data_IF_943718064206
#
_entry.id   IF_943718064206
#
_cell.length_a   1.000
_cell.length_b   1.000
_cell.length_c   1.000
_cell.angle_alpha   90.00
_cell.angle_beta   90.00
_cell.angle_gamma   90.00
#
_symmetry.space_group_name_H-M   'P 1'
#
loop_
_entity.id
_entity.type
_entity.pdbx_description
1 polymer ?
#
# COMPACT_ATOMS: atom_id res chain seq x y z
N UNK A 1 7.25 -23.18 -15.59
CA UNK A 1 7.07 -21.74 -15.12
C UNK A 1 6.31 -22.37 -13.58
N UNK A 2 6.61 -22.21 -12.61
CA UNK A 2 6.57 -22.50 -11.21
C UNK A 2 5.08 -21.23 -10.44
N UNK A 3 3.99 -21.44 -10.92
CA UNK A 3 3.22 -20.78 -10.50
C UNK A 3 2.78 -20.44 -8.76
N UNK A 4 3.64 -21.20 -8.34
CA UNK A 4 4.14 -20.77 -6.67
C UNK A 4 4.89 -20.05 -6.41
N UNK A 5 5.72 -19.61 -7.04
CA UNK A 5 7.75 -19.48 -6.97
C UNK A 5 7.36 -18.00 -5.82
N UNK A 6 8.01 -18.07 -5.02
CA UNK A 6 7.84 -16.90 -3.94
C UNK A 6 8.94 -15.76 -4.30
N UNK A 7 8.84 -14.58 -4.52
CA UNK A 7 9.71 -13.63 -4.76
C UNK A 7 10.26 -13.11 -3.61
N UNK A 8 11.50 -12.18 -4.04
CA UNK A 8 12.26 -11.22 -2.55
C UNK A 8 11.78 -9.58 -3.32
N UNK A 9 11.06 -9.52 -1.62
CA UNK A 9 10.49 -7.99 -2.25
C UNK A 9 11.96 -6.73 -2.42
N UNK A 10 13.15 -6.96 -2.73
CA UNK A 10 14.05 -6.45 -2.07
C UNK A 10 14.57 -6.41 -4.12
N UNK A 11 14.87 -7.72 -4.34
CA UNK A 11 14.76 -7.80 -6.23
C UNK A 11 13.94 -6.97 -6.53
N UNK A 12 12.11 -7.54 -6.19
CA UNK A 12 11.32 -6.61 -7.31
C UNK A 12 11.47 -5.30 -7.67
N UNK A 13 11.64 -4.63 -6.16
CA UNK A 13 11.76 -2.93 -6.03
C UNK A 13 13.54 -2.68 -6.95
N UNK A 14 14.50 -3.01 -6.68
CA UNK A 14 15.49 -2.95 -7.28
C UNK A 14 15.42 -2.98 -9.01
N UNK A 15 14.48 -4.04 -9.13
CA UNK A 15 14.29 -4.35 -10.69
C UNK A 15 13.12 -3.12 -11.32
N UNK A 16 12.43 -2.30 -10.36
CA UNK A 16 11.49 -2.02 -10.87
C UNK A 16 11.80 -0.13 -10.55
N UNK A 17 11.95 0.64 -11.27
CA UNK A 17 12.24 1.65 -10.53
C UNK A 17 11.46 2.73 -10.10
N UNK A 18 9.95 2.75 -10.78
CA UNK A 18 8.65 3.20 -10.32
C UNK A 18 7.90 2.27 -10.15
N UNK A 19 7.21 1.51 -9.10
CA UNK A 19 6.26 0.55 -8.76
C UNK A 19 5.01 1.47 -7.93
N UNK A 20 5.79 3.03 -7.63
CA UNK A 20 4.52 3.98 -7.71
C UNK A 20 4.65 4.59 -6.22
N UNK A 21 2.90 3.81 -5.71
CA UNK A 21 2.64 3.14 -4.32
C UNK A 21 2.71 1.59 -3.92
N UNK A 22 2.77 0.68 -3.09
CA UNK A 22 3.21 -0.39 -3.05
C UNK A 22 2.91 -1.14 -1.39
N UNK A 23 1.55 -1.76 -1.58
CA UNK A 23 1.59 -2.74 -0.47
C UNK A 23 1.79 -3.83 0.06
N UNK A 24 2.45 -4.72 0.73
CA UNK A 24 2.56 -6.08 1.36
C UNK A 24 1.67 -5.80 1.97
N UNK A 25 1.08 -7.24 2.19
CA UNK A 25 0.42 -7.95 3.48
C UNK A 25 0.75 -9.17 3.82
N UNK A 26 0.56 -9.71 4.85
CA UNK A 26 1.29 -11.62 4.52
C UNK A 26 1.59 -11.55 6.20
N UNK A 27 2.27 -12.93 6.29
CA UNK A 27 2.62 -13.72 8.11
C UNK A 27 4.11 -13.90 8.10
N UNK A 28 4.59 -13.43 9.17
CA UNK A 28 6.17 -14.40 9.34
C UNK A 28 6.11 -15.65 9.42
N UNK A 29 7.45 -15.92 9.42
CA UNK A 29 7.95 -17.38 8.79
C UNK A 29 7.60 -18.65 10.16
N UNK A 30 6.93 -17.72 11.24
CA UNK A 30 6.64 -18.58 12.41
C UNK A 30 5.11 -18.09 12.74
N UNK A 31 4.25 -17.87 11.55
CA UNK A 31 3.43 -17.90 11.57
C UNK A 31 2.33 -17.11 13.08
N UNK A 32 3.45 -16.01 13.61
CA UNK A 32 2.69 -15.50 14.56
C UNK A 32 2.26 -14.46 14.66
N UNK A 33 2.89 -13.17 13.47
CA UNK A 33 2.74 -11.88 13.49
C UNK A 33 2.26 -11.33 11.91
N UNK A 34 0.99 -10.86 12.18
CA UNK A 34 0.37 -10.32 10.70
C UNK A 34 1.37 -8.90 10.19
N UNK A 35 1.90 -8.94 9.27
CA UNK A 35 2.69 -7.91 8.80
C UNK A 35 1.97 -7.06 7.62
N UNK A 36 2.32 -5.64 7.62
CA UNK A 36 1.83 -4.62 6.66
C UNK A 36 3.03 -4.26 6.38
N UNK A 37 3.11 -3.71 5.31
CA UNK A 37 3.96 -2.49 4.90
C UNK A 37 3.64 -2.08 3.69
N UNK A 38 3.62 -0.40 3.99
CA UNK A 38 3.34 0.54 2.78
C UNK A 38 4.38 1.25 2.53
N UNK A 39 4.45 1.85 1.18
CA UNK A 39 5.57 2.88 0.35
C UNK A 39 4.64 3.68 -0.61
N UNK A 40 5.36 4.95 -0.25
CA UNK A 40 5.02 6.09 -1.17
C UNK A 40 6.57 6.55 -1.99
N UNK A 41 6.41 6.57 -3.24
CA UNK A 41 6.72 7.38 -4.31
C UNK A 41 6.53 8.20 -4.46
N UNK A 42 7.67 9.28 -5.57
CA UNK A 42 6.64 10.58 -6.24
C UNK A 42 7.43 11.07 -7.37
N UNK A 43 7.57 11.39 -8.41
CA UNK A 43 8.35 11.95 -9.63
C UNK A 43 7.53 13.87 -9.74
N UNK A 44 6.65 13.94 -9.43
CA UNK A 44 6.51 15.89 -9.60
C UNK A 44 7.01 15.98 -8.13
N UNK A 45 7.19 17.39 -7.97
CA UNK A 45 7.91 18.43 -6.67
C UNK A 45 6.54 18.73 -5.48
N UNK A 46 5.17 18.19 -6.00
CA UNK A 46 4.10 18.17 -4.99
C UNK A 46 4.06 16.66 -4.22
N UNK A 47 4.22 15.58 -5.05
CA UNK A 47 3.87 13.97 -4.86
C UNK A 47 5.33 14.02 -4.14
N UNK A 48 6.32 14.58 -4.20
CA UNK A 48 7.54 14.81 -3.25
C UNK A 48 7.66 15.25 -1.30
N UNK A 49 7.05 16.23 -2.12
CA UNK A 49 6.78 17.09 -0.52
C UNK A 49 5.60 16.20 0.49
N UNK A 50 6.20 14.93 1.30
CA UNK A 50 5.36 14.35 1.48
C UNK A 50 5.85 13.34 2.86
N UNK A 51 5.80 13.56 3.87
CA UNK A 51 6.14 12.58 4.93
C UNK A 51 4.71 12.02 5.53
N UNK A 52 4.78 10.82 6.51
CA UNK A 52 4.55 9.91 6.91
C UNK A 52 4.43 10.70 8.83
N UNK A 53 3.40 10.64 9.50
CA UNK A 53 3.07 11.33 10.82
C UNK A 53 2.69 10.31 11.22
N UNK A 54 3.01 9.91 12.72
CA UNK A 54 2.14 8.89 13.39
C UNK A 54 0.66 9.62 13.53
N UNK A 55 -0.52 8.46 13.86
CA UNK A 55 -1.62 9.05 14.73
C UNK A 55 -2.05 7.78 15.69
N UNK A 56 -3.17 8.07 16.65
CA UNK A 56 -3.31 7.11 17.40
C UNK A 56 -3.47 5.37 17.11
N UNK A 57 -4.15 5.80 15.67
CA UNK A 57 -5.05 4.97 15.46
C UNK A 57 -4.80 4.23 13.97
N UNK A 58 -3.39 4.83 13.66
CA UNK A 58 -2.79 4.74 12.38
C UNK A 58 -1.11 5.64 12.03
N UNK A 59 -1.52 6.47 10.72
CA UNK A 59 -1.11 6.96 10.29
C UNK A 59 -1.22 8.04 9.09
N UNK A 60 -0.73 9.43 9.46
CA UNK A 60 -1.61 10.31 8.26
C UNK A 60 -0.28 10.83 7.26
N UNK A 61 -0.52 11.50 5.91
CA UNK A 61 0.19 12.15 4.80
C UNK A 61 0.67 13.38 5.55
N UNK A 62 1.39 14.07 5.43
CA UNK A 62 1.34 15.65 5.63
C UNK A 62 2.72 16.23 4.56
N UNK A 63 2.34 17.46 4.41
CA UNK A 63 3.46 18.07 3.85
C UNK A 63 4.71 18.43 4.40
N UNK A 64 5.91 18.21 4.25
CA UNK A 64 6.90 18.19 4.20
C UNK A 64 7.50 19.66 4.69
N UNK A 65 7.20 20.46 3.28
CA UNK A 65 7.14 21.92 3.60
C UNK A 65 5.77 22.39 2.99
N UNK A 66 4.73 23.19 4.01
CA UNK A 66 3.59 23.31 3.79
C UNK A 66 3.18 24.15 2.55
N UNK A 67 4.37 25.47 2.70
CA UNK A 67 4.08 26.73 1.65
C UNK A 67 4.33 25.96 0.07
N UNK A 68 4.90 24.73 -0.25
CA UNK A 68 4.87 24.13 -1.76
C UNK A 68 4.03 23.29 -1.73
N UNK A 69 2.70 23.13 -1.08
CA UNK A 69 1.63 22.05 -1.31
C UNK A 69 0.23 23.35 -1.96
N UNK A 70 0.54 22.49 -3.32
CA UNK A 70 -0.49 22.69 -4.34
C UNK A 70 -1.64 22.54 -3.94
N UNK A 71 -2.33 21.27 -3.76
CA UNK A 71 -3.24 20.54 -4.08
C UNK A 71 -3.07 19.46 -2.96
N UNK A 72 -4.03 19.62 -1.79
CA UNK A 72 -3.63 18.91 -0.69
C UNK A 72 -4.56 17.32 -1.03
N UNK A 73 -5.78 17.38 -2.29
CA UNK A 73 -6.91 16.77 -2.41
C UNK A 73 -6.16 15.24 -2.50
N UNK A 74 -5.05 15.03 -2.78
CA UNK A 74 -4.53 13.55 -3.75
C UNK A 74 -3.50 13.67 -3.20
N UNK A 75 -3.08 14.24 -2.07
CA UNK A 75 -1.38 13.77 -1.39
C UNK A 75 -1.62 13.89 0.59
N UNK A 76 -2.82 14.28 0.91
CA UNK A 76 -3.40 14.31 2.33
C UNK A 76 -3.73 13.14 2.94
N UNK A 77 -4.01 12.38 3.41
CA UNK A 77 -5.03 11.20 3.61
C UNK A 77 -4.53 10.40 4.75
N UNK A 78 -5.01 9.26 5.07
CA UNK A 78 -4.67 8.12 6.03
C UNK A 78 -4.45 6.82 5.37
N UNK A 79 -3.18 7.01 5.13
CA UNK A 79 -2.75 5.45 4.48
C UNK A 79 -3.17 4.44 5.13
N UNK A 80 -2.86 4.59 6.50
CA UNK A 80 -2.92 3.02 7.34
C UNK A 80 -4.23 3.42 8.76
N UNK A 81 -5.20 2.81 8.53
CA UNK A 81 -5.87 3.21 10.06
C UNK A 81 -6.32 1.81 10.51
N UNK A 82 -6.83 1.91 11.81
CA UNK A 82 -7.34 0.49 12.35
C UNK A 82 -8.47 0.85 12.20
N UNK A 83 -9.20 -0.29 11.97
CA UNK A 83 -10.45 -0.47 12.41
C UNK A 83 -11.18 -1.71 13.33
N UNK A 84 -12.03 -1.51 13.99
CA UNK A 84 -12.11 -2.80 14.73
C UNK A 84 -11.47 -3.77 15.31
N UNK A 85 -11.42 -4.82 13.96
CA UNK A 85 -10.75 -6.14 14.37
C UNK A 85 -9.78 -5.67 13.00
N UNK A 86 -9.24 -4.94 12.58
CA UNK A 86 -8.41 -4.92 11.14
C UNK A 86 -7.66 -3.80 10.81
N UNK A 87 -6.80 -3.86 10.04
CA UNK A 87 -5.70 -3.03 9.52
C UNK A 87 -5.79 -2.64 8.16
N UNK A 88 -6.68 -1.43 7.87
CA UNK A 88 -7.03 -0.90 6.39
C UNK A 88 -5.27 -0.68 6.11
N UNK A 89 -5.19 -0.40 4.55
CA UNK A 89 -4.06 0.13 4.41
C UNK A 89 -4.22 0.31 2.59
N UNK A 90 -4.21 1.61 2.34
CA UNK A 90 -4.32 2.29 0.91
C UNK A 90 -3.64 3.25 0.41
N UNK A 91 -3.73 3.62 -0.90
CA UNK A 91 -2.65 4.71 -1.07
C UNK A 91 -4.10 5.99 -1.62
N UNK A 92 -5.03 6.54 -0.74
CA UNK A 92 -5.43 7.33 -1.11
C UNK A 92 -6.97 7.18 0.31
N UNK A 93 -7.59 8.51 -0.44
CA UNK A 93 -8.30 8.88 0.68
C UNK A 93 -9.85 7.69 0.63
N UNK A 94 -10.07 6.78 -0.10
CA UNK A 94 -10.33 5.36 -0.13
C UNK A 94 -10.53 5.04 1.49
N UNK A 95 -9.24 5.08 2.34
CA UNK A 95 -9.34 4.73 3.92
C UNK A 95 -10.68 4.72 4.27
N UNK A 96 -10.96 6.18 4.33
CA UNK A 96 -11.70 6.65 5.32
C UNK A 96 -13.54 6.20 5.26
N UNK A 97 -13.52 6.00 3.16
CA UNK A 97 -14.74 5.06 2.86
C UNK A 97 -14.81 4.29 3.36
N UNK A 98 -13.83 3.08 3.57
CA UNK A 98 -13.38 1.58 3.81
C UNK A 98 -14.40 1.98 5.42
N UNK A 99 -12.95 2.77 6.24
CA UNK A 99 -13.47 2.85 7.70
C UNK A 99 -15.06 3.09 8.17
N UNK A 100 -15.42 4.22 7.32
CA UNK A 100 -17.13 4.26 7.60
C UNK A 100 -17.78 3.40 7.32
N UNK A 101 -17.47 2.06 6.53
CA UNK A 101 -18.56 1.36 6.22
C UNK A 101 -18.33 0.14 6.52
N UNK A 102 -17.26 -0.19 7.36
CA UNK A 102 -16.52 -1.15 8.47
C UNK A 102 -17.35 -0.70 9.54
N UNK A 103 -17.18 0.51 10.35
CA UNK A 103 -18.02 0.69 11.25
C UNK A 103 -19.13 0.83 11.25
N UNK A 104 -19.73 0.69 9.89
CA UNK A 104 -21.72 0.68 10.13
C UNK A 104 -22.07 -0.42 9.79
N UNK A 105 -20.76 -1.92 10.17
CA UNK A 105 -21.07 -2.86 9.66
C UNK A 105 -21.39 -3.53 8.37
N UNK A 106 -21.06 -2.46 7.17
CA UNK A 106 -21.36 -3.13 6.02
C UNK A 106 -19.62 -3.53 5.76
N UNK A 107 -19.57 -4.40 4.14
CA UNK A 107 -18.28 -4.91 3.75
C UNK A 107 -17.34 -3.59 2.96
N UNK A 108 -16.72 -3.73 2.89
CA UNK A 108 -15.41 -3.58 2.23
C UNK A 108 -15.43 -3.61 1.02
N UNK A 109 -16.22 -4.46 0.39
CA UNK A 109 -16.29 -4.74 -0.96
C UNK A 109 -17.26 -3.23 -1.43
N UNK A 110 -18.48 -3.15 -0.73
CA UNK A 110 -19.20 -1.94 -0.91
C UNK A 110 -18.42 -0.86 -1.13
N UNK A 111 -17.65 -0.75 0.20
CA UNK A 111 -17.15 0.37 0.12
C UNK A 111 -16.51 0.93 -1.27
N UNK A 112 -15.67 0.20 -1.75
CA UNK A 112 -14.97 0.16 -2.81
C UNK A 112 -15.70 0.00 -3.97
N UNK A 113 -16.53 -0.59 -3.91
CA UNK A 113 -17.77 0.00 -5.12
C UNK A 113 -17.91 1.40 -5.27
N UNK A 114 -18.44 2.32 -4.49
CA UNK A 114 -18.35 3.67 -4.53
C UNK A 114 -16.92 4.56 -4.92
N UNK A 115 -15.75 3.83 -4.98
CA UNK A 115 -14.92 4.49 -5.28
C UNK A 115 -14.36 4.03 -6.58
N UNK A 116 -13.21 4.78 -7.60
CA UNK A 116 -12.72 4.61 -8.81
C UNK A 116 -11.84 5.28 -8.25
N UNK A 117 -10.24 5.00 -9.91
CA UNK A 117 -9.51 5.54 -9.79
C UNK A 117 -9.07 6.88 -9.70
N UNK A 118 -7.96 7.53 -9.34
CA UNK A 118 -7.75 9.07 -8.95
C UNK A 118 -8.16 9.66 -10.69
N UNK A 119 -8.59 10.79 -10.30
CA UNK A 119 -8.70 12.01 -11.72
C UNK A 119 -7.70 12.14 -12.16
N UNK A 120 -6.31 11.65 -11.96
CA UNK A 120 -5.34 12.33 -12.75
C UNK A 120 -4.87 12.06 -14.36
N UNK A 121 -5.87 11.90 -15.31
CA UNK A 121 -5.64 11.73 -16.63
C UNK A 121 -3.92 12.70 -17.00
N UNK A 122 -3.72 11.88 -17.91
CA UNK A 122 -3.75 10.32 -18.54
C UNK A 122 -3.10 9.53 -17.66
N UNK A 123 -2.71 9.51 -16.83
CA UNK A 123 -2.39 8.23 -15.94
C UNK A 123 -3.28 7.38 -15.17
N UNK A 124 -4.55 8.21 -14.84
CA UNK A 124 -5.44 7.63 -13.94
C UNK A 124 -5.25 6.60 -12.78
N UNK A 125 -4.71 7.22 -12.03
CA UNK A 125 -3.76 6.40 -10.97
C UNK A 125 -4.86 5.32 -10.23
N UNK A 126 -4.33 4.08 -9.71
CA UNK A 126 -5.06 3.29 -9.62
C UNK A 126 -5.27 3.44 -8.20
N UNK A 127 -6.30 3.00 -7.21
CA UNK A 127 -6.07 3.00 -5.96
C UNK A 127 -6.26 1.53 -5.61
N UNK A 128 -5.06 1.54 -5.14
CA UNK A 128 -4.71 -0.06 -3.94
C UNK A 128 -5.28 0.23 -2.66
N UNK A 129 -5.42 -0.95 -2.36
CA UNK A 129 -6.31 -1.34 -0.74
C UNK A 129 -6.04 -2.32 -0.15
N UNK A 130 -5.49 -2.59 0.64
CA UNK A 130 -5.52 -3.79 1.86
C UNK A 130 -6.09 -3.76 3.10
N UNK A 131 -6.97 -4.97 3.18
CA UNK A 131 -7.35 -4.88 4.58
C UNK A 131 -6.79 -6.16 5.28
N UNK A 132 -6.10 -6.15 6.61
CA UNK A 132 -5.59 -6.75 7.47
C UNK A 132 -6.60 -7.55 8.27
N UNK A 133 -6.64 -8.72 8.34
CA UNK A 133 -7.80 -9.34 10.06
C UNK A 133 -7.01 -9.81 10.48
N UNK A 134 -7.18 -9.79 12.03
CA UNK A 134 -6.82 -9.91 13.21
C UNK A 134 -6.55 -11.63 13.49
N UNK A 135 -7.11 -12.39 12.53
CA UNK A 135 -6.15 -14.08 12.30
C UNK A 135 -5.36 -14.08 11.50
N UNK A 136 -4.54 -12.57 10.96
CA UNK A 136 -3.69 -13.20 9.55
C UNK A 136 -4.27 -12.62 8.34
N UNK A 137 -5.08 -12.98 8.09
CA UNK A 137 -5.85 -13.16 6.72
C UNK A 137 -6.21 -11.96 6.17
N UNK A 138 -5.83 -11.77 4.88
CA UNK A 138 -6.20 -10.39 4.27
C UNK A 138 -6.72 -10.18 2.95
N UNK A 139 -7.14 -9.10 2.60
CA UNK A 139 -7.91 -8.83 1.40
C UNK A 139 -7.11 -7.75 0.63
N UNK A 140 -6.50 -8.03 -0.66
CA UNK A 140 -6.02 -6.77 -1.61
C UNK A 140 -6.87 -6.48 -2.92
N UNK A 141 -7.06 -5.22 -2.74
CA UNK A 141 -7.71 -4.73 -4.09
C UNK A 141 -7.51 -3.49 -5.29
N UNK A 142 -7.75 -3.42 -5.94
CA UNK A 142 -7.40 -2.36 -7.15
C UNK A 142 -8.31 -1.87 -8.16
N UNK A 143 -8.56 -0.60 -7.86
CA UNK A 143 -9.55 -0.17 -8.99
C UNK A 143 -8.64 0.62 -9.60
N UNK A 144 -8.92 0.59 -10.93
CA UNK A 144 -8.04 0.98 -12.26
C UNK A 144 -9.18 1.78 -13.46
N UNK A 145 -8.47 2.26 -14.27
CA UNK A 145 -9.35 2.84 -15.55
C UNK A 145 -9.36 1.44 -16.72
N UNK A 146 -10.25 0.94 -17.36
CA UNK A 146 -10.47 -0.09 -18.12
C UNK A 146 -10.21 0.15 -19.51
N UNK A 147 -9.72 1.23 -19.69
CA UNK A 147 -9.82 2.16 -20.68
C UNK A 147 -8.77 3.36 -21.28
N UNK A 148 -8.16 3.84 -21.95
CA UNK A 148 -7.28 5.10 -21.81
C UNK A 148 -8.02 6.48 -21.91
N UNK A 149 -9.08 6.30 -21.67
CA UNK A 149 -9.87 7.40 -21.51
C UNK A 149 -10.45 7.71 -19.84
N UNK A 150 -10.48 6.40 -19.28
CA UNK A 150 -10.89 6.97 -17.72
C UNK A 150 -12.08 6.49 -17.76
N UNK A 151 -12.98 6.43 -18.84
CA UNK A 151 -14.56 6.57 -18.76
C UNK A 151 -15.08 5.29 -18.14
N UNK A 152 -14.53 3.78 -17.75
CA UNK A 152 -14.80 2.91 -16.48
C UNK A 152 -13.78 2.22 -16.02
N UNK A 153 -14.45 1.80 -15.19
CA UNK A 153 -13.49 1.07 -13.82
C UNK A 153 -13.45 0.00 -13.71
N UNK A 154 -12.32 -0.89 -13.94
CA UNK A 154 -12.67 -2.46 -13.47
C UNK A 154 -11.97 -2.05 -11.58
N UNK A 155 -12.31 -3.29 -11.48
CA UNK A 155 -12.21 -3.47 -9.79
C UNK A 155 -12.12 -4.87 -9.73
N UNK A 156 -10.85 -5.19 -9.00
CA UNK A 156 -9.94 -5.97 -8.33
C UNK A 156 -10.04 -7.07 -7.22
N UNK A 157 -10.73 -7.85 -6.36
CA UNK A 157 -10.72 -7.88 -4.89
C UNK A 157 -10.13 -9.25 -5.26
N UNK A 158 -9.04 -9.49 -4.00
CA UNK A 158 -7.92 -11.13 -3.98
C UNK A 158 -8.38 -10.80 -2.29
N UNK A 159 -8.60 -12.09 -1.97
CA UNK A 159 -8.89 -12.61 -0.53
C UNK A 159 -7.79 -14.01 -0.16
N UNK A 160 -6.44 -13.90 0.70
CA UNK A 160 -5.80 -14.58 1.00
C UNK A 160 -5.88 -15.28 2.52
N UNK A 161 -5.79 -16.49 3.00
CA UNK A 161 -5.57 -17.12 4.47
C UNK A 161 -4.16 -16.53 4.70
N UNK A 162 -4.04 -16.56 6.06
CA UNK A 162 -2.94 -16.52 6.43
C UNK A 162 -2.07 -17.50 6.24
N UNK A 163 -0.96 -17.62 5.39
CA UNK A 163 0.48 -18.62 5.04
C UNK A 163 1.66 -18.21 5.86
N UNK A 164 2.28 -18.77 6.98
CA UNK A 164 3.60 -18.91 7.20
C UNK A 164 4.27 -18.23 6.63
N UNK A 165 5.31 -17.02 6.72
CA UNK A 165 6.34 -17.08 5.75
C UNK A 165 6.01 -16.25 3.94
N UNK A 166 4.56 -16.29 3.90
CA UNK A 166 4.10 -15.68 2.46
C UNK A 166 3.20 -14.31 3.32
N UNK A 167 4.05 -13.65 2.23
CA UNK A 167 2.90 -12.02 1.69
C UNK A 167 2.54 -11.81 -0.28
N UNK A 168 1.59 -10.79 0.03
CA UNK A 168 1.21 -10.32 -1.26
C UNK A 168 1.70 -8.88 -1.67
N UNK A 169 2.18 -8.96 -2.71
CA UNK A 169 2.70 -7.75 -2.96
C UNK A 169 1.85 -7.10 -4.18
N UNK A 170 1.28 -5.75 -3.83
CA UNK A 170 0.26 -4.90 -5.13
C UNK A 170 0.94 -3.55 -5.11
N UNK A 171 0.71 -3.20 -6.55
CA UNK A 171 1.77 -1.57 -6.54
C UNK A 171 0.74 -0.97 -7.53
N UNK A 172 0.91 0.48 -7.47
CA UNK A 172 0.16 0.69 -8.85
C UNK A 172 0.87 0.99 -9.86
N UNK A 173 1.98 0.72 -10.44
CA UNK A 173 2.50 0.75 -11.58
C UNK A 173 3.38 -0.34 -12.19
N UNK A 174 3.10 -0.80 -13.05
CA UNK A 174 4.29 -1.85 -13.80
C UNK A 174 5.71 -1.37 -13.64
N UNK A 175 5.97 -0.01 -14.12
CA UNK A 175 7.81 0.03 -14.38
C UNK A 175 7.22 1.78 -14.44
N UNK A 176 8.63 2.37 -14.51
CA UNK A 176 8.34 4.07 -14.56
C UNK A 176 8.01 4.09 -16.43
N UNK A 177 7.25 5.22 -16.78
CA UNK A 177 6.52 5.36 -18.52
C UNK A 177 6.80 6.61 -18.54
N UNK A 178 6.54 7.62 -19.75
CA UNK A 178 6.80 8.65 -20.20
C UNK A 178 6.21 8.90 -21.78
N UNK A 179 4.86 9.47 -21.83
CA UNK A 179 4.13 10.33 -20.82
C UNK A 179 3.35 9.59 -19.82
N UNK A 180 2.97 8.80 -20.08
CA UNK A 180 1.92 7.67 -18.96
C UNK A 180 2.29 6.25 -18.46
N UNK A 181 2.28 5.87 -16.99
CA UNK A 181 2.97 5.18 -16.80
C UNK A 181 2.05 3.82 -16.73
N UNK A 182 2.14 3.08 -16.71
CA UNK A 182 1.91 1.40 -17.45
C UNK A 182 0.68 1.17 -15.37
N UNK A 183 -0.24 1.24 -15.38
CA UNK A 183 -0.48 0.61 -14.75
C UNK A 183 -0.51 -0.41 -14.46
N UNK A 184 -0.57 -1.09 -12.81
CA UNK A 184 -0.15 -2.38 -12.38
C UNK A 184 -1.25 -3.29 -12.95
N UNK A 185 -0.80 -5.03 -13.83
CA UNK A 185 -1.72 -6.01 -14.21
C UNK A 185 -1.08 -7.57 -13.65
N UNK A 186 -2.33 -7.77 -13.61
CA UNK A 186 -2.28 -9.26 -13.01
C UNK A 186 -2.73 -9.60 -11.49
N UNK A 187 -2.34 -10.47 -10.97
CA UNK A 187 -2.54 -10.81 -9.72
C UNK A 187 -1.49 -9.94 -8.38
N UNK A 188 -1.81 -9.62 -7.61
CA UNK A 188 -0.64 -9.36 -6.56
C UNK A 188 0.17 -10.20 -6.11
N UNK A 189 1.65 -10.29 -6.52
CA UNK A 189 2.52 -10.58 -6.39
C UNK A 189 3.59 -11.33 -5.10
N UNK A 190 3.51 -12.78 -4.87
CA UNK A 190 3.82 -13.35 -3.92
C UNK A 190 5.39 -12.89 -3.85
N UNK A 191 4.90 -12.90 -2.00
CA UNK A 191 6.65 -12.33 -1.68
C UNK A 191 7.22 -13.39 -0.38
N UNK A 192 8.23 -13.36 -0.01
CA UNK A 192 8.64 -13.55 1.40
C UNK A 192 8.26 -13.01 2.29
N UNK A 193 8.03 -13.14 3.20
CA UNK A 193 8.06 -11.77 4.56
C UNK A 193 9.22 -12.54 5.79
N UNK A 194 10.20 -11.67 5.73
CA UNK A 194 11.28 -11.45 6.87
C UNK A 194 10.99 -11.73 8.52
N UNK A 195 11.34 -12.84 9.24
CA UNK A 195 11.18 -12.79 10.53
C UNK A 195 11.24 -11.79 11.29
N UNK A 196 12.17 -10.68 10.55
CA UNK A 196 12.89 -9.10 11.78
C UNK A 196 11.37 -8.06 10.84
N UNK A 197 11.21 -7.68 11.39
CA UNK A 197 10.81 -6.04 11.26
C UNK A 197 11.75 -5.10 10.78
N UNK A 198 12.82 -5.27 11.28
CA UNK A 198 14.00 -4.03 10.85
C UNK A 198 14.34 -4.52 9.60
N UNK A 199 14.93 -6.09 9.61
CA UNK A 199 15.40 -6.68 8.15
C UNK A 199 14.49 -6.10 7.09
N UNK A 200 13.10 -6.33 6.94
CA UNK A 200 11.80 -6.03 6.16
C UNK A 200 12.26 -4.81 6.00
N UNK A 201 12.42 -3.70 7.03
CA UNK A 201 12.12 -2.37 6.82
C UNK A 201 13.27 -1.60 6.05
N UNK A 202 15.33 -2.37 6.09
CA UNK A 202 15.91 -2.02 5.45
C UNK A 202 15.82 -3.12 4.53
N UNK A 203 15.62 -4.05 4.01
CA UNK A 203 15.45 -4.54 2.48
C UNK A 203 14.76 -3.03 1.51
N UNK A 204 13.17 -3.14 2.05
CA UNK A 204 12.39 -2.36 1.34
C UNK A 204 12.86 -0.60 1.08
N UNK A 205 13.29 0.02 2.05
CA UNK A 205 13.70 1.03 1.98
C UNK A 205 15.11 1.17 1.10
N UNK A 206 16.38 0.45 1.06
CA UNK A 206 17.48 0.23 0.47
C UNK A 206 17.29 0.23 -1.08
N UNK A 207 15.94 -0.68 -1.19
CA UNK A 207 15.76 -1.38 -3.02
C UNK A 207 15.13 -0.34 -3.77
N UNK A 208 14.30 0.64 -2.76
CA UNK A 208 13.50 1.63 -3.66
C UNK A 208 13.84 2.39 -4.04
N UNK A 209 13.69 2.89 -5.57
CA UNK A 209 14.93 4.04 -6.47
C UNK A 209 15.03 5.63 -5.48
N UNK A 210 16.02 5.83 -5.23
CA UNK A 210 16.29 6.55 -4.44
C UNK A 210 15.87 8.38 -4.38
N UNK A 211 15.75 8.29 -6.12
CA UNK A 211 15.25 9.30 -6.64
C UNK A 211 13.62 9.66 -6.07
N UNK A 212 13.15 8.79 -6.26
CA UNK A 212 11.40 8.14 -6.14
C UNK A 212 11.21 8.14 -5.12
N UNK A 213 12.05 7.30 -3.96
CA UNK A 213 11.14 6.98 -2.34
C UNK A 213 10.88 8.45 -1.68
N UNK A 214 10.00 8.24 -0.74
CA UNK A 214 9.44 9.22 -0.15
C UNK A 214 9.19 8.54 1.33
N UNK A 215 8.56 7.70 1.36
CA UNK A 215 7.96 7.17 3.12
C UNK A 215 7.86 5.85 2.89
N UNK A 216 8.27 5.09 3.71
CA UNK A 216 7.75 4.02 3.88
C UNK A 216 7.48 3.45 5.85
N UNK A 217 6.14 2.80 5.43
CA UNK A 217 5.30 2.29 6.80
C UNK A 217 5.31 0.85 6.69
N UNK A 218 6.13 0.08 7.94
CA UNK A 218 6.02 -1.18 8.53
C UNK A 218 5.54 -1.38 9.68
N UNK A 219 4.74 -2.49 9.78
CA UNK A 219 3.87 -2.93 10.78
C UNK A 219 4.18 -4.34 11.13
N UNK A 220 4.77 -5.12 11.90
CA UNK A 220 4.58 -6.33 12.79
C UNK A 220 4.05 -6.22 13.91
N UNK A 221 2.09 -7.26 14.10
CA UNK A 221 1.69 -7.02 15.25
C UNK A 221 1.34 -8.85 15.49
N UNK A 222 1.22 -8.97 16.53
CA UNK A 222 1.56 -10.30 17.37
C UNK A 222 -0.04 -10.73 17.41
N UNK A 223 -0.54 -11.45 16.83
CA UNK A 223 -1.59 -12.39 15.89
C UNK A 223 -2.60 -13.14 17.15
N UNK A 224 -2.13 -13.22 18.45
CA UNK A 224 -1.98 -13.24 19.77
C UNK A 224 -2.41 -12.36 21.12
N UNK A 225 -1.31 -11.22 21.17
CA UNK A 225 -1.58 -10.34 22.01
C UNK A 225 -1.89 -8.92 21.49
N UNK A 226 -1.96 -9.24 19.99
CA UNK A 226 -2.31 -7.62 19.32
C UNK A 226 -1.58 -6.33 19.75
N UNK A 227 -0.68 -6.49 20.68
CA UNK A 227 0.83 -6.18 20.24
C UNK A 227 1.62 -5.79 19.12
N UNK A 228 2.32 -4.56 19.22
CA UNK A 228 2.90 -4.28 17.74
C UNK A 228 4.24 -3.60 17.60
N UNK A 229 5.04 -3.81 16.91
CA UNK A 229 6.19 -3.12 16.23
C UNK A 229 5.39 -2.51 14.86
N UNK A 230 6.11 -0.65 14.82
CA UNK A 230 6.23 -0.28 13.56
C UNK A 230 7.25 0.43 13.53
N UNK A 231 7.73 1.06 12.34
CA UNK A 231 8.34 1.36 11.81
C UNK A 231 8.62 2.56 10.83
N UNK A 232 8.60 3.74 10.73
CA UNK A 232 8.38 5.04 9.42
C UNK A 232 9.55 5.35 9.28
N UNK A 233 10.33 5.59 8.14
CA UNK A 233 10.81 6.32 7.48
C UNK A 233 10.55 7.27 6.38
N UNK A 234 10.95 8.44 6.62
CA UNK A 234 10.97 9.45 5.82
C UNK A 234 12.01 9.85 5.15
N UNK A 235 12.16 9.96 4.14
CA UNK A 235 13.23 11.08 3.07
C UNK A 235 13.34 12.16 3.57
N UNK A 236 12.08 13.05 3.55
CA UNK A 236 12.14 14.23 4.46
C UNK A 236 12.32 14.02 5.91
N UNK A 237 12.67 14.53 6.87
CA UNK A 237 12.86 14.98 8.12
C UNK A 237 12.94 16.30 8.27
#
# INVERSE_FOLDING_TARGET
MNVYEIGNMGEKLANNAYPGRGIVLGVTPDGKKAVAAYFIMGRSVNSRNRVFVREPDGIRTEAHDPSKMVDPSLIIYHPVREVGQGLIVTNGDQTDTIWEYLAKGESWEAALRTRKFEHDGPNWTPRISGLQANDGSYKLSILKSADPEGSACARCFYEYPALAGLGHFIHTYVCDGNPVIPTFQGEPERVSIPESIDAFTSELWENLNDDNKISLFVRYTDLQTREYEQRIINKHQ
#
